data_IF_456338216141
#
_entry.id   IF_456338216141
#
_cell.length_a   1.000
_cell.length_b   1.000
_cell.length_c   1.000
_cell.angle_alpha   90.00
_cell.angle_beta   90.00
_cell.angle_gamma   90.00
#
_symmetry.space_group_name_H-M   'P 1'
#
loop_
_entity.id
_entity.type
_entity.pdbx_description
1 polymer ?
#
# COMPACT_ATOMS: atom_id res chain seq x y z
N UNK A 1 1.97 -9.21 6.14
CA UNK A 1 0.95 -8.42 5.76
C UNK A 1 0.38 -9.39 4.50
N UNK A 2 -0.95 -10.05 3.66
CA UNK A 2 -0.92 -10.37 3.18
C UNK A 2 -2.48 -9.92 3.09
N UNK A 3 -2.76 -9.31 1.66
CA UNK A 3 -3.68 -8.18 1.43
C UNK A 3 -4.30 -9.10 0.35
N UNK A 4 -5.77 -9.61 0.75
CA UNK A 4 -6.80 -10.45 0.28
C UNK A 4 -8.14 -10.16 0.47
N UNK A 5 -9.12 -10.44 -0.37
CA UNK A 5 -10.36 -9.75 -0.11
C UNK A 5 -11.36 -10.88 0.91
N UNK A 6 -11.14 -11.95 1.50
CA UNK A 6 -11.13 -12.79 2.25
C UNK A 6 -10.95 -12.97 4.17
N UNK A 7 -9.90 -11.83 3.57
CA UNK A 7 -9.19 -11.22 5.41
C UNK A 7 -9.93 -10.31 6.31
N UNK A 8 -9.70 -9.84 7.25
CA UNK A 8 -10.27 -9.11 8.19
C UNK A 8 -10.12 -7.88 8.04
N UNK A 9 -11.31 -7.01 7.47
CA UNK A 9 -11.08 -5.44 6.83
C UNK A 9 -10.60 -4.77 7.63
N UNK A 10 -9.64 -3.14 6.82
CA UNK A 10 -8.54 -2.98 7.12
C UNK A 10 -9.41 -1.92 8.19
N UNK A 11 -8.61 -2.01 9.57
CA UNK A 11 -8.83 -0.79 10.55
C UNK A 11 -8.03 0.09 11.13
N UNK A 12 -8.29 1.35 11.66
CA UNK A 12 -7.32 1.93 12.47
C UNK A 12 -6.28 0.87 13.31
N UNK A 13 -7.61 0.47 14.28
CA UNK A 13 -6.92 -0.59 15.50
C UNK A 13 -5.70 -1.75 15.08
N UNK A 14 -6.30 -2.06 13.76
CA UNK A 14 -5.27 -2.99 13.03
C UNK A 14 -4.13 -2.50 12.75
N UNK A 15 -4.11 -1.91 12.04
CA UNK A 15 -3.06 -0.38 11.67
C UNK A 15 -1.82 -0.12 13.05
N UNK A 16 -2.32 0.29 13.77
CA UNK A 16 -2.18 0.41 15.10
C UNK A 16 -1.10 -0.58 15.69
N UNK A 17 -1.81 -2.22 15.86
CA UNK A 17 -1.04 -3.32 16.57
C UNK A 17 -0.07 -3.41 15.15
N UNK A 18 -0.40 -3.49 14.07
CA UNK A 18 0.76 -3.85 13.20
C UNK A 18 1.84 -3.01 13.55
N UNK A 19 1.78 -1.90 13.49
CA UNK A 19 3.00 -0.66 13.68
C UNK A 19 3.56 -1.04 15.11
N UNK A 20 2.76 -1.07 16.41
CA UNK A 20 3.24 -1.11 17.39
C UNK A 20 4.32 -2.73 17.87
N UNK A 21 4.06 -3.41 17.08
CA UNK A 21 5.55 -4.65 16.77
C UNK A 21 6.78 -4.22 16.53
N UNK A 22 6.89 -2.66 15.80
CA UNK A 22 8.39 -1.96 15.66
C UNK A 22 9.22 -3.61 14.65
N UNK A 23 8.70 -4.03 13.65
CA UNK A 23 9.17 -4.20 12.95
C UNK A 23 9.01 -4.15 11.44
N UNK A 24 9.86 -4.58 10.63
CA UNK A 24 9.54 -4.35 8.79
C UNK A 24 8.63 -5.21 8.38
N UNK A 25 7.49 -4.75 7.40
CA UNK A 25 6.17 -5.21 7.05
C UNK A 25 6.90 -5.33 5.57
N UNK A 26 6.49 -6.59 5.41
CA UNK A 26 6.58 -7.52 4.07
C UNK A 26 5.22 -7.49 3.40
N UNK A 27 4.61 -6.97 2.91
CA UNK A 27 3.56 -6.74 2.02
C UNK A 27 3.15 -7.44 0.89
N UNK A 28 2.03 -8.36 0.94
CA UNK A 28 2.32 -9.84 -0.32
C UNK A 28 0.97 -9.43 -0.64
N UNK A 29 0.62 -9.16 -2.02
CA UNK A 29 -0.38 -9.44 -2.91
C UNK A 29 0.06 -10.22 -4.17
N UNK A 30 -1.49 -10.82 -4.10
CA UNK A 30 -2.00 -11.75 -4.95
C UNK A 30 -2.83 -11.58 -5.76
N UNK A 31 -2.01 -12.73 -6.87
CA UNK A 31 -3.19 -12.66 -8.54
C UNK A 31 -3.87 -13.66 -8.54
N UNK A 32 -4.58 -14.05 -9.72
CA UNK A 32 -5.97 -15.14 -9.55
C UNK A 32 -5.88 -16.02 -8.87
N UNK A 33 -4.92 -17.01 -8.76
CA UNK A 33 -5.25 -18.16 -7.25
C UNK A 33 -3.66 -18.05 -6.40
N UNK A 34 -4.00 -17.66 -5.13
CA UNK A 34 -3.15 -17.26 -3.81
C UNK A 34 -2.99 -18.79 -3.59
N UNK A 35 -1.47 -19.36 -3.19
CA UNK A 35 -1.76 -20.64 -2.69
C UNK A 35 -2.10 -20.40 -0.85
N UNK A 36 -3.12 -22.08 -0.45
CA UNK A 36 -3.50 -21.70 0.77
C UNK A 36 -2.06 -21.44 1.68
N UNK A 37 -1.18 -22.08 1.70
CA UNK A 37 -0.10 -21.94 2.56
C UNK A 37 0.44 -20.87 3.19
N UNK A 38 -0.11 -19.43 2.11
CA UNK A 38 0.21 -18.13 2.43
C UNK A 38 -0.89 -17.42 3.31
N UNK A 39 -2.15 -17.88 3.66
CA UNK A 39 -2.77 -17.94 4.37
C UNK A 39 -2.57 -18.56 6.16
N UNK A 40 -1.99 -19.08 6.03
CA UNK A 40 -1.27 -19.56 7.25
C UNK A 40 -0.22 -18.80 7.77
N UNK A 41 1.42 -18.66 6.37
CA UNK A 41 2.21 -18.31 6.87
C UNK A 41 2.01 -16.63 7.27
N UNK A 42 1.03 -16.23 6.65
CA UNK A 42 0.75 -14.63 7.07
C UNK A 42 0.51 -14.34 8.08
N UNK A 43 1.15 -13.25 8.96
CA UNK A 43 1.07 -13.12 10.23
C UNK A 43 -0.57 -12.16 10.27
N UNK A 44 -0.52 -11.47 9.43
CA UNK A 44 -1.93 -10.71 9.30
C UNK A 44 -2.54 -10.78 7.83
N UNK A 45 -4.20 -11.31 7.71
CA UNK A 45 -4.77 -11.24 6.15
C UNK A 45 -5.56 -9.96 6.54
N UNK A 46 -5.55 -9.17 5.58
CA UNK A 46 -6.29 -8.20 5.47
C UNK A 46 -7.22 -7.70 3.93
N UNK A 47 -7.91 -7.23 4.40
CA UNK A 47 -9.24 -6.88 3.20
C UNK A 47 -9.43 -5.47 3.12
N UNK A 48 -8.65 -5.40 1.98
CA UNK A 48 -9.21 -3.92 1.76
C UNK A 48 -10.83 -3.59 1.11
N UNK A 49 -11.48 -4.16 2.36
CA UNK A 49 -12.69 -4.19 1.73
C UNK A 49 -13.13 -6.01 1.09
N UNK A 50 -14.16 -6.23 1.47
CA UNK A 50 -14.46 -7.84 0.72
C UNK A 50 -14.79 -8.54 -0.65
N UNK A 51 -14.45 -7.17 -1.38
CA UNK A 51 -15.55 -7.34 -2.36
C UNK A 51 -14.25 -7.61 -3.56
N UNK A 52 -14.03 -8.09 -4.63
CA UNK A 52 -13.13 -8.96 -5.21
C UNK A 52 -12.87 -7.18 -6.42
N UNK A 53 -11.54 -6.84 -6.60
CA UNK A 53 -11.30 -5.97 -6.76
C UNK A 53 -9.44 -6.07 -7.20
N UNK A 54 -8.80 -5.07 -7.81
CA UNK A 54 -7.47 -5.34 -8.04
C UNK A 54 -6.32 -5.03 -6.51
N UNK A 55 -5.46 -6.22 -6.91
CA UNK A 55 -4.21 -6.54 -5.92
C UNK A 55 -3.73 -5.17 -6.35
N UNK A 56 -3.11 -3.81 -7.35
CA UNK A 56 -2.69 -2.26 -7.58
C UNK A 56 -3.64 -0.92 -6.24
N UNK A 57 -4.82 -1.81 -6.45
CA UNK A 57 -6.09 -0.88 -5.57
C UNK A 57 -5.93 -1.19 -4.45
N UNK A 58 -5.85 -2.21 -3.95
CA UNK A 58 -4.92 -3.06 -2.31
C UNK A 58 -4.50 -2.21 -1.41
N UNK A 59 -3.10 -2.38 -2.60
CA UNK A 59 -1.99 -2.29 -1.65
C UNK A 59 -2.09 -0.26 -1.67
N UNK A 60 -2.09 0.75 -3.00
CA UNK A 60 -2.61 1.54 -2.90
C UNK A 60 -3.19 2.14 -1.57
N UNK A 61 -4.65 1.83 -1.21
CA UNK A 61 -5.15 2.20 0.15
C UNK A 61 -4.28 1.26 0.84
N UNK A 62 -3.95 0.56 1.33
CA UNK A 62 -3.31 -0.03 2.39
C UNK A 62 -1.71 1.07 2.51
N UNK A 63 -1.03 1.11 1.86
CA UNK A 63 -0.65 2.68 1.73
C UNK A 63 -0.75 3.51 2.61
N UNK A 64 -1.95 4.43 1.89
CA UNK A 64 -2.14 5.29 2.27
C UNK A 64 -2.96 5.62 3.44
N UNK A 65 -3.49 4.71 3.95
CA UNK A 65 -3.95 4.22 5.45
C UNK A 65 -3.02 3.80 6.24
N UNK A 66 -1.70 3.34 5.79
CA UNK A 66 -0.21 3.16 6.84
C UNK A 66 0.50 4.24 6.97
N UNK A 67 0.49 5.16 5.93
CA UNK A 67 1.44 6.31 5.91
C UNK A 67 0.16 7.64 6.51
N UNK A 68 -0.87 7.26 6.37
CA UNK A 68 -1.87 8.45 6.42
C UNK A 68 -1.64 10.00 5.38
N UNK A 69 -1.36 9.08 4.13
CA UNK A 69 -1.51 9.93 3.05
C UNK A 69 0.39 10.99 2.65
N UNK A 70 0.98 10.69 3.48
CA UNK A 70 2.52 10.71 3.64
C UNK A 70 2.92 10.66 2.30
N UNK A 71 2.97 9.64 1.96
CA UNK A 71 3.56 8.83 0.82
C UNK A 71 3.40 10.05 -0.40
N UNK A 72 1.84 10.40 -0.54
CA UNK A 72 1.67 10.79 -1.79
C UNK A 72 2.45 12.58 -2.28
N UNK A 73 3.00 12.96 -0.84
CA UNK A 73 3.76 14.19 -0.63
C UNK A 73 5.80 13.86 -0.64
N UNK A 74 5.46 12.80 -0.77
CA UNK A 74 7.18 12.21 -0.73
C UNK A 74 7.97 12.78 -2.01
N UNK A 75 9.19 13.48 -1.55
CA UNK A 75 10.41 13.66 -2.41
C UNK A 75 11.00 12.90 -2.36
N UNK A 76 11.57 12.61 -4.13
CA UNK A 76 12.72 12.07 -4.03
C UNK A 76 14.12 12.92 -4.11
N UNK A 77 15.01 13.36 -3.40
CA UNK A 77 16.08 14.29 -3.38
C UNK A 77 16.56 13.80 -4.63
N UNK A 78 16.84 12.82 -5.00
CA UNK A 78 17.90 12.53 -6.37
C UNK A 78 17.38 12.21 -7.18
N UNK A 79 16.14 12.72 -7.41
CA UNK A 79 15.24 12.47 -8.99
C UNK A 79 15.77 13.21 -10.11
N UNK A 80 16.52 12.96 -11.14
CA UNK A 80 17.04 12.76 -12.72
C UNK A 80 15.63 14.12 -12.83
N UNK A 81 14.37 14.05 -12.89
CA UNK A 81 12.85 14.62 -13.75
C UNK A 81 12.11 14.73 -12.50
N UNK A 82 11.68 15.97 -12.06
CA UNK A 82 10.32 16.59 -11.20
C UNK A 82 9.16 16.75 -11.90
N UNK A 83 8.21 16.25 -11.74
CA UNK A 83 6.67 16.81 -12.50
C UNK A 83 6.36 17.99 -11.47
N UNK A 84 5.72 19.03 -11.98
CA UNK A 84 5.13 20.25 -11.53
C UNK A 84 3.76 20.04 -11.39
N UNK A 85 3.27 19.75 -10.54
CA UNK A 85 2.07 19.90 -10.04
C UNK A 85 1.32 20.91 -11.01
N UNK A 86 0.21 21.51 -11.73
CA UNK A 86 -0.42 22.04 -12.61
C UNK A 86 -2.17 22.10 -12.73
N UNK A 87 -2.66 23.29 -12.75
CA UNK A 87 -4.15 22.89 -12.94
C UNK A 87 -4.81 22.77 -13.99
N UNK A 88 -3.73 23.24 -14.97
CA UNK A 88 -4.03 22.65 -16.53
C UNK A 88 -2.36 22.83 -17.32
N UNK A 89 -2.57 21.63 -17.81
CA UNK A 89 -0.84 21.42 -18.91
C UNK A 89 -0.11 20.42 -17.93
N UNK A 90 1.26 20.25 -18.88
CA UNK A 90 2.43 19.45 -18.25
C UNK A 90 3.17 20.26 -18.25
N UNK A 91 3.99 19.98 -16.60
CA UNK A 91 5.53 20.47 -16.67
C UNK A 91 6.39 19.80 -15.86
N UNK A 92 7.52 19.42 -15.95
CA UNK A 92 8.85 18.52 -15.97
C UNK A 92 9.65 19.55 -15.81
N UNK A 93 10.80 19.39 -14.68
CA UNK A 93 12.06 20.07 -15.07
C UNK A 93 13.20 18.63 -14.46
N UNK A 94 14.97 19.24 -15.25
CA UNK A 94 15.28 18.25 -14.87
C UNK A 94 16.18 18.66 -13.98
N UNK A 95 16.32 18.31 -12.87
CA UNK A 95 17.13 18.53 -11.36
C UNK A 95 18.52 17.87 -12.26
N UNK A 96 19.70 18.95 -12.10
CA UNK A 96 21.10 18.56 -12.34
C UNK A 96 21.99 17.68 -10.91
#
# INVERSE_FOLDING_TARGET
>A
VHLTMYGENISDELLNLILSQNKDILVVVGGEKVPSWLYYESDYNIAIGNQPHSEVAALAIFLDRLFKGKELTREFHNAKLVVIPQKRGKKVVKKE
#
